data_IF_709946019324
#
_entry.id   IF_709946019324
#
_cell.length_a   1.000
_cell.length_b   1.000
_cell.length_c   1.000
_cell.angle_alpha   90.00
_cell.angle_beta   90.00
_cell.angle_gamma   90.00
#
_symmetry.space_group_name_H-M   'P 1'
#
loop_
_entity.id
_entity.type
_entity.pdbx_description
1 polymer ?
#
# COMPACT_ATOMS: atom_id res chain seq x y z
N UNK A 1 -0.02 0.74 -0.76
CA UNK A 1 -1.15 1.47 -0.56
C UNK A 1 -1.85 2.03 -1.75
N UNK A 2 -3.21 1.17 -2.14
CA UNK A 2 -4.17 1.41 -2.82
C UNK A 2 -5.56 2.52 -1.98
N UNK A 3 -5.39 3.91 -2.04
CA UNK A 3 -5.93 4.88 -1.11
C UNK A 3 -7.20 5.35 -2.03
N UNK A 4 -7.06 5.41 -3.29
CA UNK A 4 -8.21 5.67 -3.93
C UNK A 4 -9.55 4.22 -4.11
N UNK A 5 -8.85 3.18 -4.02
CA UNK A 5 -9.64 2.24 -3.68
C UNK A 5 -9.76 1.79 -1.67
N UNK A 6 -9.04 2.13 -1.14
CA UNK A 6 -8.91 2.01 0.57
C UNK A 6 -9.01 3.24 1.13
N UNK A 7 -9.83 3.82 0.72
CA UNK A 7 -9.36 5.45 1.62
C UNK A 7 -9.48 5.35 2.79
N UNK A 8 -9.01 6.45 3.74
CA UNK A 8 -9.00 6.70 5.24
C UNK A 8 -10.58 6.90 5.37
N UNK A 9 -11.03 6.19 6.71
CA UNK A 9 -12.69 6.66 6.92
C UNK A 9 -12.37 8.17 7.48
N UNK A 10 -13.92 8.47 6.91
CA UNK A 10 -14.16 9.90 7.56
C UNK A 10 -14.29 10.48 9.24
N UNK A 11 -13.22 11.63 9.55
CA UNK A 11 -13.13 11.75 11.18
C UNK A 11 -11.88 10.59 11.40
N UNK A 12 -11.16 10.18 10.60
CA UNK A 12 -10.09 8.84 11.71
C UNK A 12 -8.61 9.64 11.00
N UNK A 13 -8.01 9.57 11.88
CA UNK A 13 -6.33 10.20 11.49
C UNK A 13 -5.33 9.41 10.23
N UNK A 14 -5.26 9.82 9.31
CA UNK A 14 -4.59 9.18 8.56
C UNK A 14 -2.99 8.82 9.11
N UNK A 15 -2.32 9.65 10.21
CA UNK A 15 -0.94 9.55 10.69
C UNK A 15 -0.88 8.30 11.77
N UNK A 16 -2.33 8.15 12.69
CA UNK A 16 -2.46 7.30 13.16
C UNK A 16 -2.70 5.53 12.42
N UNK A 17 -3.07 5.86 10.99
CA UNK A 17 -3.68 4.47 10.39
C UNK A 17 -2.10 4.15 9.93
N UNK A 18 -0.96 5.37 9.39
CA UNK A 18 0.37 4.68 8.87
C UNK A 18 0.74 4.47 10.34
N UNK A 19 1.18 5.17 11.51
CA UNK A 19 1.68 4.42 12.84
C UNK A 19 1.50 2.94 12.92
N UNK A 20 0.27 3.11 13.26
CA UNK A 20 -0.53 1.42 13.08
C UNK A 20 -0.19 0.60 12.25
N UNK A 21 -0.21 0.65 11.22
CA UNK A 21 0.63 -0.38 9.82
C UNK A 21 2.05 -0.88 10.27
N UNK A 22 2.55 0.39 10.21
CA UNK A 22 4.13 0.26 10.77
C UNK A 22 4.07 -0.40 11.89
N UNK A 23 3.65 -0.41 13.42
CA UNK A 23 2.98 -1.56 14.19
C UNK A 23 3.41 -2.68 14.22
N UNK A 24 2.08 -3.01 12.95
CA UNK A 24 2.09 -4.68 13.19
C UNK A 24 3.02 -4.97 12.24
N UNK A 25 3.63 -4.13 11.09
CA UNK A 25 4.96 -4.66 10.83
C UNK A 25 6.12 -5.30 11.78
N UNK A 26 6.08 -4.03 13.13
CA UNK A 26 7.11 -4.13 13.38
C UNK A 26 6.88 -5.54 14.76
N UNK A 27 5.97 -5.79 15.08
CA UNK A 27 5.48 -6.91 16.07
C UNK A 27 5.59 -8.06 15.20
N UNK A 28 5.81 -8.04 14.06
CA UNK A 28 6.12 -9.59 13.28
C UNK A 28 7.66 -9.69 12.81
N UNK A 29 8.74 -8.38 13.50
CA UNK A 29 9.72 -8.48 13.31
C UNK A 29 10.39 -7.99 12.05
N UNK A 30 9.60 -7.20 11.39
CA UNK A 30 9.61 -6.66 10.46
C UNK A 30 10.24 -5.31 9.83
N UNK A 31 11.34 -4.39 9.78
CA UNK A 31 11.62 -3.01 9.55
C UNK A 31 11.08 -2.49 8.27
N UNK A 32 10.21 -1.46 8.27
CA UNK A 32 9.80 -0.98 7.36
C UNK A 32 11.27 -0.53 5.91
N UNK A 33 10.87 -1.07 4.65
CA UNK A 33 11.80 -0.34 3.73
C UNK A 33 11.35 0.57 2.89
N UNK A 34 9.85 0.39 2.34
CA UNK A 34 9.60 1.39 1.53
C UNK A 34 7.92 0.97 2.25
N UNK A 35 7.13 2.36 2.12
CA UNK A 35 5.61 2.61 2.28
C UNK A 35 5.56 3.42 1.37
N UNK A 36 4.28 3.15 0.29
CA UNK A 36 4.30 3.51 -0.47
C UNK A 36 2.79 3.90 -1.30
N UNK A 37 2.20 4.79 -1.33
CA UNK A 37 0.77 5.18 -1.79
C UNK A 37 0.52 5.81 -3.24
N UNK A 38 -0.11 5.09 -3.98
CA UNK A 38 -0.67 5.59 -5.39
C UNK A 38 -1.81 6.07 -5.76
N UNK A 39 -1.75 7.61 -6.30
CA UNK A 39 -3.04 7.88 -6.24
C UNK A 39 -3.16 9.24 -7.27
N UNK A 40 -3.98 9.58 -7.89
CA UNK A 40 -3.78 11.20 -8.70
C UNK A 40 -4.14 11.81 -7.19
N UNK A 41 -2.90 12.81 -7.46
CA UNK A 41 -3.14 13.20 -6.13
C UNK A 41 -3.82 14.99 -6.61
N UNK A 42 -4.21 15.11 -7.52
CA UNK A 42 -5.40 15.79 -7.75
C UNK A 42 -6.65 15.83 -7.36
N UNK A 43 -7.05 14.52 -7.47
CA UNK A 43 -8.28 13.96 -6.54
C UNK A 43 -8.24 13.54 -5.56
N UNK A 44 -7.34 14.19 -3.93
CA UNK A 44 -6.57 13.70 -2.84
C UNK A 44 -7.21 15.40 -2.67
N UNK A 45 -7.48 15.21 -0.68
CA UNK A 45 -7.71 17.14 -0.44
C UNK A 45 -6.26 17.13 0.49
N UNK A 46 -6.24 18.42 -0.14
CA UNK A 46 -4.69 19.25 0.49
C UNK A 46 -4.57 18.83 1.46
N UNK A 47 -5.03 18.32 2.71
CA UNK A 47 -4.81 18.47 4.18
C UNK A 47 -4.65 16.56 4.21
N UNK A 48 -5.39 15.99 3.74
CA UNK A 48 -5.01 14.03 3.74
C UNK A 48 -3.81 14.22 2.80
N UNK A 49 -3.09 14.96 2.27
CA UNK A 49 -1.73 14.81 1.46
C UNK A 49 -0.51 15.54 2.06
N UNK A 50 -1.32 16.60 3.00
CA UNK A 50 0.20 17.48 3.80
C UNK A 50 0.18 16.48 5.31
N UNK A 51 -0.90 15.69 5.82
CA UNK A 51 -0.59 14.47 6.90
C UNK A 51 -0.04 13.35 5.98
N UNK A 52 -0.37 12.62 4.98
CA UNK A 52 0.57 11.39 4.31
C UNK A 52 2.05 11.87 3.97
N UNK A 53 2.27 13.72 3.50
CA UNK A 53 4.14 13.73 3.93
C UNK A 53 4.49 13.64 5.25
N UNK A 54 3.82 14.18 5.68
CA UNK A 54 4.04 14.12 7.63
C UNK A 54 4.42 12.78 7.97
N UNK A 55 3.78 11.95 7.55
CA UNK A 55 4.10 10.80 7.71
C UNK A 55 5.40 9.98 7.15
N UNK A 56 5.76 10.88 6.08
CA UNK A 56 7.54 10.59 5.58
C UNK A 56 6.83 8.89 4.42
N UNK A 57 5.36 9.12 3.91
CA UNK A 57 5.08 7.88 3.13
C UNK A 57 5.42 8.61 1.73
N UNK A 58 5.87 7.57 0.82
CA UNK A 58 6.21 8.27 -0.70
C UNK A 58 4.65 8.09 -1.11
N UNK A 59 4.39 9.43 -1.95
CA UNK A 59 2.98 9.82 -2.44
C UNK A 59 3.39 9.52 -3.87
N UNK A 60 2.83 8.56 -4.70
CA UNK A 60 3.42 8.02 -6.11
C UNK A 60 2.29 9.14 -6.97
N UNK A 61 2.47 9.69 -7.39
CA UNK A 61 1.15 10.48 -8.08
C UNK A 61 1.27 9.70 -9.82
N UNK A 62 -0.03 9.36 -9.93
CA UNK A 62 -0.22 8.31 -11.38
C UNK A 62 -1.52 9.90 -11.87
N UNK A 63 -1.56 9.52 -13.08
CA UNK A 63 -2.37 10.76 -13.70
C UNK A 63 -4.05 9.60 -14.18
N UNK A 64 -4.66 10.15 -13.67
CA UNK A 64 -6.04 9.63 -13.85
C UNK A 64 -7.30 9.10 -14.72
N UNK A 65 -6.54 9.71 -16.08
CA UNK A 65 -6.27 9.32 -17.02
C UNK A 65 -6.69 7.89 -17.81
N UNK A 66 -5.67 7.41 -17.48
CA UNK A 66 -5.81 5.97 -17.72
C UNK A 66 -5.79 5.26 -16.63
N UNK A 67 -7.47 4.33 -16.97
CA UNK A 67 -8.16 3.35 -16.01
C UNK A 67 -6.96 2.04 -15.47
N UNK A 68 -7.03 1.99 -14.20
CA UNK A 68 -6.05 1.36 -13.48
C UNK A 68 -4.66 1.65 -13.44
N UNK A 69 -4.37 2.39 -13.83
CA UNK A 69 -3.13 3.54 -13.63
C UNK A 69 -2.37 2.92 -12.19
N UNK A 70 -3.00 3.46 -11.52
CA UNK A 70 -2.80 3.01 -9.87
C UNK A 70 -2.39 1.55 -9.55
N UNK A 71 -3.42 1.31 -10.06
CA UNK A 71 -2.90 -0.99 -9.98
C UNK A 71 -1.68 -1.32 -10.48
N UNK A 72 -1.56 -1.19 -11.87
CA UNK A 72 -0.59 -1.17 -12.81
C UNK A 72 1.30 -1.17 -12.18
N UNK A 73 0.83 0.32 -11.98
CA UNK A 73 2.01 1.08 -10.73
C UNK A 73 2.49 0.26 -9.60
N UNK A 74 1.07 -0.14 -8.32
CA UNK A 74 1.33 -1.16 -7.62
C UNK A 74 1.74 -2.23 -7.37
N UNK A 75 1.51 -3.07 -8.57
CA UNK A 75 2.11 -4.25 -9.31
C UNK A 75 3.31 -4.20 -9.23
N UNK A 76 3.77 -2.83 -10.07
CA UNK A 76 4.92 -2.53 -10.52
C UNK A 76 5.99 -2.49 -9.23
N UNK A 77 5.47 -2.06 -8.60
CA UNK A 77 6.60 -1.92 -7.48
C UNK A 77 6.52 -2.83 -6.59
N UNK A 78 5.31 -4.13 -6.29
CA UNK A 78 5.73 -5.25 -5.74
C UNK A 78 6.58 -5.94 -6.26
N UNK A 79 6.58 -6.06 -7.74
CA UNK A 79 7.46 -6.89 -8.15
C UNK A 79 8.97 -6.22 -8.22
N UNK A 80 9.08 -5.25 -8.33
CA UNK A 80 10.50 -4.53 -7.74
C UNK A 80 10.93 -4.62 -6.28
N UNK A 81 10.09 -4.11 -5.49
CA UNK A 81 10.42 -4.63 -3.98
C UNK A 81 10.98 -6.30 -4.05
N UNK A 82 10.15 -7.16 -4.30
CA UNK A 82 10.35 -8.49 -4.35
C UNK A 82 11.76 -8.64 -5.06
N UNK A 83 12.27 -7.95 -6.39
CA UNK A 83 13.22 -8.89 -6.88
C UNK A 83 14.53 -7.95 -6.28
N UNK A 84 14.37 -6.72 -5.44
CA UNK A 84 15.25 -5.95 -4.86
C UNK A 84 16.12 -6.77 -3.01
N UNK A 85 14.64 -7.23 -2.71
CA UNK A 85 14.81 -7.77 -1.29
C UNK A 85 14.89 -9.18 -1.31
N UNK A 86 14.34 -9.85 -2.71
CA UNK A 86 14.36 -11.59 -2.58
C UNK A 86 13.74 -12.43 -1.14
N UNK A 87 13.99 -13.19 -1.21
CA UNK A 87 13.55 -14.05 0.19
C UNK A 87 13.37 -13.69 1.03
N UNK A 88 11.87 -14.34 1.75
CA UNK A 88 11.84 -13.67 3.24
C UNK A 88 11.69 -11.85 3.82
N UNK A 89 11.02 -12.07 2.57
CA UNK A 89 10.32 -10.45 2.36
C UNK A 89 8.92 -10.08 2.91
N UNK A 90 8.11 -9.14 3.45
CA UNK A 90 6.92 -8.93 3.89
C UNK A 90 6.18 -7.81 3.07
N UNK A 91 5.10 -8.38 2.78
CA UNK A 91 3.88 -7.03 1.85
C UNK A 91 2.49 -6.92 2.54
N UNK A 92 2.79 -5.75 3.54
CA UNK A 92 1.50 -5.23 3.81
C UNK A 92 0.69 -4.53 2.50
N UNK A 93 -0.15 -4.91 2.02
CA UNK A 93 -0.86 -4.43 0.61
C UNK A 93 -2.47 -3.81 1.88
N UNK A 94 -2.63 -2.88 1.42
CA UNK A 94 -3.87 -1.92 1.70
C UNK A 94 -4.80 -1.43 0.38
N UNK A 95 -5.73 -2.84 -0.02
CA UNK A 95 -6.53 -2.36 -0.89
C UNK A 95 -7.86 -3.48 -0.37
N UNK A 96 -8.79 -3.37 -1.50
CA UNK A 96 -9.97 -3.76 -1.44
C UNK A 96 -9.97 -4.55 -2.79
N UNK A 97 -9.26 -4.67 -3.48
CA UNK A 97 -9.34 -4.91 -4.79
C UNK A 97 -8.66 -6.24 -5.50
N UNK A 98 -9.88 -7.06 -5.67
CA UNK A 98 -9.09 -8.87 -6.19
C UNK A 98 -8.30 -8.78 -6.98
N UNK A 99 -7.97 -7.79 -7.62
CA UNK A 99 -6.71 -7.77 -8.73
C UNK A 99 -5.31 -7.58 -8.62
N UNK A 100 -5.41 -7.55 -7.21
CA UNK A 100 -3.67 -7.68 -6.54
C UNK A 100 -3.82 -9.20 -6.09
N UNK A 101 -4.58 -9.94 -5.84
CA UNK A 101 -4.60 -11.61 -5.75
C UNK A 101 -3.53 -12.89 -6.57
N UNK A 102 -3.83 -12.17 -7.67
CA UNK A 102 -2.76 -13.06 -8.07
C UNK A 102 -1.27 -12.96 -7.98
N UNK A 103 -1.12 -11.61 -8.42
CA UNK A 103 0.90 -11.14 -8.08
C UNK A 103 0.83 -11.39 -6.34
N UNK A 104 0.12 -11.10 -5.38
CA UNK A 104 0.44 -11.08 -4.06
C UNK A 104 0.45 -13.13 -3.78
N UNK A 105 -0.25 -13.84 -4.71
CA UNK A 105 -0.33 -15.35 -4.44
C UNK A 105 0.66 -16.12 -5.21
N UNK A 106 1.38 -15.83 -6.41
CA UNK A 106 2.65 -15.31 -6.86
C UNK A 106 3.27 -15.31 -5.90
N UNK A 107 4.05 -14.73 -5.16
CA UNK A 107 5.00 -14.07 -4.45
C UNK A 107 4.73 -14.68 -3.43
N UNK A 108 3.82 -15.33 -2.82
CA UNK A 108 3.78 -15.79 -1.50
C UNK A 108 4.06 -17.25 -1.76
N UNK A 109 3.74 -17.96 -2.82
CA UNK A 109 4.17 -19.36 -3.00
C UNK A 109 5.22 -19.68 -3.92
N UNK A 110 6.06 -18.60 -4.82
CA UNK A 110 7.27 -18.46 -5.10
C UNK A 110 8.33 -18.21 -4.51
N UNK A 111 8.18 -16.84 -4.13
CA UNK A 111 9.21 -15.93 -3.14
C UNK A 111 9.38 -16.20 -1.91
N UNK A 112 8.61 -17.16 -1.05
CA UNK A 112 8.08 -17.14 -0.09
C UNK A 112 8.11 -15.81 1.08
N UNK A 113 7.25 -15.24 0.56
CA UNK A 113 6.72 -13.62 1.21
C UNK A 113 5.88 -13.72 2.19
N UNK A 114 5.73 -13.26 2.96
CA UNK A 114 4.80 -13.10 3.97
C UNK A 114 3.97 -12.23 3.37
N UNK A 115 2.83 -11.77 3.37
CA UNK A 115 1.72 -11.18 2.65
C UNK A 115 0.84 -10.91 3.93
N UNK A 116 0.15 -9.46 4.21
CA UNK A 116 -0.48 -9.39 5.01
C UNK A 116 -1.92 -8.57 4.50
N UNK A 117 -2.66 -8.44 4.58
CA UNK A 117 -3.75 -7.67 3.64
C UNK A 117 -4.61 -7.01 4.63
N UNK A 118 -5.06 -5.59 4.44
CA UNK A 118 -5.55 -5.08 5.03
C UNK A 118 -6.72 -4.19 4.17
N UNK A 119 -8.24 -4.87 4.50
CA UNK A 119 -9.11 -4.79 3.44
C UNK A 119 -10.15 -3.89 4.36
N UNK A 120 -11.03 -3.36 3.99
CA UNK A 120 -12.23 -2.67 4.34
C UNK A 120 -13.07 -3.75 5.44
N UNK A 121 -13.61 -4.16 6.03
CA UNK A 121 -14.75 -4.59 6.21
C UNK A 121 -16.09 -4.83 5.75
N UNK A 122 -16.42 -5.81 4.79
CA UNK A 122 -17.65 -6.05 4.64
C UNK A 122 -18.72 -5.71 5.93
N UNK A 123 -19.57 -4.76 5.14
CA UNK A 123 -21.09 -4.79 6.20
C UNK A 123 -21.37 -5.86 6.34
#
# INVERSE_FOLDING_TARGET
WDIENCQVPFNRSVIQLVERVRQLAFERQYCENVFEVVCDTRKIAAPLLDDLNTTQVTVIHVCGFTKNASDLILMQRIDKFIADKGYNSAIVMISDDINFSPILSKHRNNNRVEVTLIQRRAA
#
